data_IF_751334394529
#
_entry.id   IF_751334394529
#
_cell.length_a   1.000
_cell.length_b   1.000
_cell.length_c   1.000
_cell.angle_alpha   90.00
_cell.angle_beta   90.00
_cell.angle_gamma   90.00
#
_symmetry.space_group_name_H-M   'P 1'
#
loop_
_entity.id
_entity.type
_entity.pdbx_description
1 polymer ?
#
# COMPACT_ATOMS: atom_id res chain seq x y z
N UNK A 1 30.05 -30.82 -28.60
CA UNK A 1 28.49 -30.44 -27.66
C UNK A 1 28.35 -29.51 -26.72
N UNK A 2 28.35 -28.02 -27.44
CA UNK A 2 28.04 -27.13 -25.84
C UNK A 2 26.70 -26.89 -26.24
N UNK A 3 26.22 -26.67 -24.67
CA UNK A 3 24.49 -26.42 -23.99
C UNK A 3 24.08 -25.04 -25.20
N UNK A 4 23.00 -24.85 -25.40
CA UNK A 4 22.19 -23.83 -25.50
C UNK A 4 21.84 -22.62 -24.80
N UNK A 5 23.04 -21.36 -25.20
CA UNK A 5 22.43 -19.96 -24.61
C UNK A 5 21.09 -20.16 -24.10
N UNK A 6 20.78 -19.99 -22.76
CA UNK A 6 19.33 -19.41 -22.49
C UNK A 6 19.00 -17.82 -23.15
N UNK A 7 17.93 -17.75 -23.36
CA UNK A 7 17.04 -16.67 -23.72
C UNK A 7 17.29 -14.86 -22.78
N UNK A 8 18.19 -13.96 -23.34
CA UNK A 8 18.54 -13.04 -22.80
C UNK A 8 17.22 -12.28 -22.53
N UNK A 9 17.24 -11.76 -21.16
CA UNK A 9 16.27 -10.99 -20.70
C UNK A 9 15.45 -9.59 -22.06
N UNK A 10 14.76 -10.13 -22.10
CA UNK A 10 13.22 -9.02 -22.82
C UNK A 10 12.58 -8.20 -21.92
N UNK A 11 13.02 -6.89 -22.06
CA UNK A 11 12.74 -5.31 -21.97
C UNK A 11 11.65 -5.53 -21.01
N UNK A 12 12.23 -4.77 -19.66
CA UNK A 12 11.61 -4.30 -18.49
C UNK A 12 10.42 -2.89 -19.00
N UNK A 13 9.53 -3.27 -20.35
CA UNK A 13 9.15 -2.05 -21.30
C UNK A 13 7.28 -2.36 -21.13
N UNK A 14 7.01 -2.85 -20.17
CA UNK A 14 5.71 -2.41 -19.22
C UNK A 14 5.95 -1.48 -18.00
N UNK A 15 5.13 -0.70 -17.94
CA UNK A 15 4.29 -0.07 -16.92
C UNK A 15 3.80 -1.04 -15.81
N UNK A 16 4.29 -2.11 -15.19
CA UNK A 16 3.84 -3.58 -14.52
C UNK A 16 4.27 -3.15 -13.58
N UNK A 17 2.99 -3.63 -12.19
CA UNK A 17 3.42 -3.82 -11.13
C UNK A 17 4.08 -5.04 -10.64
N UNK A 18 4.44 -5.14 -9.52
CA UNK A 18 4.48 -6.68 -9.21
C UNK A 18 3.30 -7.28 -8.78
N UNK A 19 3.11 -8.59 -8.67
CA UNK A 19 1.91 -8.83 -8.06
C UNK A 19 1.56 -8.69 -6.53
N UNK A 20 0.71 -8.71 -6.33
CA UNK A 20 0.06 -8.27 -4.46
C UNK A 20 0.73 -9.02 -3.86
N UNK A 21 0.35 -10.36 -4.12
CA UNK A 21 1.31 -11.15 -3.23
C UNK A 21 2.81 -11.22 -2.57
N UNK A 22 3.25 -10.88 -4.02
CA UNK A 22 4.66 -10.34 -3.81
C UNK A 22 5.01 -9.08 -3.05
N UNK A 23 4.16 -7.73 -3.18
CA UNK A 23 3.89 -6.61 -2.32
C UNK A 23 3.57 -6.37 -1.16
N UNK A 24 2.96 -7.50 -1.00
CA UNK A 24 2.57 -8.03 0.80
C UNK A 24 3.33 -9.01 1.69
N UNK A 25 4.43 -9.73 0.78
CA UNK A 25 5.23 -10.13 1.45
C UNK A 25 6.63 -9.38 2.00
N UNK A 26 6.93 -8.56 1.00
CA UNK A 26 7.57 -7.38 1.16
C UNK A 26 7.33 -6.20 2.32
N UNK A 27 6.06 -5.88 2.19
CA UNK A 27 5.62 -4.77 3.07
C UNK A 27 5.25 -5.19 4.87
N UNK A 28 4.26 -6.87 4.63
CA UNK A 28 4.44 -6.90 5.81
C UNK A 28 4.67 -8.30 6.50
N UNK A 29 5.24 -7.93 7.73
CA UNK A 29 6.59 -8.53 8.36
C UNK A 29 5.88 -9.90 7.97
N UNK A 30 6.40 -11.52 7.57
CA UNK A 30 6.08 -12.50 8.12
C UNK A 30 5.64 -12.44 10.04
N UNK A 31 4.70 -13.44 10.24
CA UNK A 31 4.03 -13.84 11.34
C UNK A 31 5.86 -14.36 12.10
N UNK A 32 6.02 -13.98 13.31
CA UNK A 32 7.56 -14.44 13.74
C UNK A 32 7.19 -15.07 14.12
N UNK A 33 7.83 -16.42 13.57
CA UNK A 33 8.09 -17.75 14.27
C UNK A 33 8.69 -17.32 15.99
N UNK A 34 8.26 -18.18 16.84
CA UNK A 34 8.37 -18.33 18.00
C UNK A 34 9.33 -17.27 18.50
N UNK A 35 9.58 -16.03 18.42
CA UNK A 35 10.40 -15.25 18.93
C UNK A 35 10.46 -15.10 20.20
N UNK A 36 11.45 -15.32 21.03
CA UNK A 36 11.65 -15.21 22.47
C UNK A 36 11.10 -13.77 23.28
N UNK A 37 10.27 -14.23 23.69
CA UNK A 37 9.13 -12.86 24.89
C UNK A 37 9.77 -11.53 25.13
N UNK A 38 9.40 -10.58 24.62
CA UNK A 38 9.80 -9.18 24.88
C UNK A 38 10.15 -9.28 26.44
N UNK A 39 11.39 -8.91 27.02
CA UNK A 39 11.82 -9.06 28.75
C UNK A 39 10.67 -8.15 29.41
N UNK A 40 10.78 -6.63 28.03
CA UNK A 40 9.31 -5.74 29.00
C UNK A 40 7.94 -6.02 29.21
N UNK A 41 7.94 -6.58 28.15
CA UNK A 41 5.92 -7.05 28.02
C UNK A 41 5.80 -8.15 28.84
N UNK A 42 6.94 -9.11 28.80
CA UNK A 42 6.41 -9.95 30.50
C UNK A 42 6.70 -9.46 31.68
N UNK A 43 7.52 -8.60 32.07
CA UNK A 43 7.56 -7.98 33.23
C UNK A 43 6.25 -7.25 33.51
N UNK A 44 6.15 -6.68 32.42
CA UNK A 44 4.33 -5.83 32.69
C UNK A 44 2.85 -6.83 32.97
N UNK A 45 3.41 -8.12 32.07
CA UNK A 45 2.16 -9.43 32.13
C UNK A 45 2.47 -10.16 33.70
N UNK A 46 3.42 -10.35 34.21
CA UNK A 46 3.57 -10.97 35.66
C UNK A 46 3.61 -9.92 37.08
N UNK A 47 3.37 -8.11 36.31
CA UNK A 47 2.63 -7.14 37.45
C UNK A 47 1.12 -7.70 37.48
N UNK A 48 1.21 -7.69 36.30
CA UNK A 48 -1.09 -7.66 35.95
C UNK A 48 -1.21 -8.82 36.53
N UNK A 49 -0.57 -10.11 36.59
CA UNK A 49 -1.18 -11.38 36.81
C UNK A 49 -1.18 -10.86 38.41
N UNK A 50 0.35 -11.05 38.57
CA UNK A 50 0.43 -10.44 40.33
C UNK A 50 -0.75 -9.63 41.13
N UNK A 51 -1.00 -8.65 40.84
CA UNK A 51 -2.12 -8.13 40.64
C UNK A 51 -3.25 -8.03 40.88
N UNK A 52 -3.80 -8.79 39.73
CA UNK A 52 -4.89 -9.70 39.56
C UNK A 52 -5.00 -10.53 40.51
N UNK A 53 -4.01 -11.73 40.57
CA UNK A 53 -4.01 -12.52 41.83
C UNK A 53 -4.18 -12.40 43.64
N UNK A 54 -3.53 -11.20 43.78
CA UNK A 54 -3.83 -10.11 45.03
C UNK A 54 -4.96 -9.41 45.18
N UNK A 55 -5.87 -8.73 44.26
CA UNK A 55 -6.97 -7.82 43.65
C UNK A 55 -7.97 -8.53 45.28
N UNK A 56 -8.73 -7.39 45.79
CA UNK A 56 -9.98 -7.73 46.24
C UNK A 56 -11.05 -7.56 45.36
N UNK A 57 -12.26 -7.20 45.92
CA UNK A 57 -13.56 -7.11 45.16
C UNK A 57 -13.42 -5.86 44.75
N UNK A 58 -12.86 -4.70 45.24
CA UNK A 58 -12.71 -3.31 44.69
C UNK A 58 -11.69 -3.61 43.47
N UNK A 59 -10.59 -4.45 43.40
CA UNK A 59 -9.49 -4.93 42.72
C UNK A 59 -10.01 -5.14 41.89
N UNK A 60 -10.65 -6.12 41.60
CA UNK A 60 -11.28 -6.94 40.69
C UNK A 60 -12.32 -5.96 39.58
N UNK A 61 -13.06 -4.80 39.97
CA UNK A 61 -13.65 -4.23 39.36
C UNK A 61 -12.52 -3.66 38.17
N UNK A 62 -11.17 -3.04 39.04
CA UNK A 62 -10.18 -2.39 38.25
C UNK A 62 -9.65 -3.17 37.40
N UNK A 63 -8.82 -4.44 37.36
CA UNK A 63 -8.62 -5.12 36.88
C UNK A 63 -9.46 -6.12 35.44
N UNK A 64 -10.68 -5.89 35.85
CA UNK A 64 -11.65 -6.17 34.62
C UNK A 64 -11.75 -4.84 33.83
N UNK A 65 -11.94 -3.70 34.11
CA UNK A 65 -11.97 -2.42 33.48
C UNK A 65 -10.80 -2.48 32.70
N UNK A 66 -9.42 -2.84 33.34
CA UNK A 66 -7.61 -3.04 32.61
C UNK A 66 -7.87 -3.62 31.25
N UNK A 67 -8.83 -4.84 31.43
CA UNK A 67 -9.29 -6.10 30.28
C UNK A 67 -9.65 -5.04 29.59
N UNK A 68 -10.70 -4.60 29.51
CA UNK A 68 -12.04 -4.37 28.67
C UNK A 68 -11.38 -3.20 28.30
N UNK A 69 -10.75 -1.99 28.75
CA UNK A 69 -9.84 -1.23 28.09
C UNK A 69 -8.80 -1.25 27.38
N UNK A 70 -8.20 -2.62 27.47
CA UNK A 70 -6.74 -3.12 27.01
C UNK A 70 -7.00 -2.63 25.40
N UNK A 71 -5.64 -1.89 25.00
CA UNK A 71 -5.96 -0.95 23.55
C UNK A 71 -6.67 -0.18 22.93
N UNK A 72 -8.18 0.01 23.68
CA UNK A 72 -9.14 0.66 22.74
C UNK A 72 -8.20 1.97 21.94
N UNK A 73 -8.16 2.48 22.43
CA UNK A 73 -7.38 3.58 22.13
C UNK A 73 -6.62 3.37 20.91
N UNK A 74 -5.82 2.58 20.78
CA UNK A 74 -5.26 2.31 19.72
C UNK A 74 -5.84 1.27 18.52
N UNK A 75 -6.76 0.59 18.99
CA UNK A 75 -7.93 0.36 18.31
C UNK A 75 -8.31 1.18 17.54
N UNK A 76 -9.17 2.42 18.21
CA UNK A 76 -9.74 3.63 17.58
C UNK A 76 -8.78 3.98 16.73
N UNK A 77 -7.62 4.41 16.86
CA UNK A 77 -6.82 4.95 15.62
C UNK A 77 -6.45 4.15 14.81
N UNK A 78 -6.22 3.12 15.02
CA UNK A 78 -6.03 2.31 13.74
C UNK A 78 -7.34 2.00 12.79
N UNK A 79 -8.06 2.01 13.51
CA UNK A 79 -9.51 2.37 12.50
C UNK A 79 -9.82 4.05 11.94
N UNK A 80 -9.95 4.38 12.60
CA UNK A 80 -10.22 6.05 12.14
C UNK A 80 -8.79 6.12 11.05
N UNK A 81 -8.01 5.97 10.68
CA UNK A 81 -6.80 5.82 10.11
C UNK A 81 -6.80 5.45 8.86
N UNK A 82 -7.37 4.29 9.14
CA UNK A 82 -7.73 3.09 7.65
C UNK A 82 -9.06 4.03 7.30
N UNK A 83 -9.92 4.90 8.03
CA UNK A 83 -10.86 4.99 7.50
C UNK A 83 -10.60 6.30 6.79
N UNK A 84 -10.07 6.63 6.95
CA UNK A 84 -9.52 8.30 6.37
C UNK A 84 -9.05 8.15 5.17
N UNK A 85 -8.18 6.73 4.77
CA UNK A 85 -7.18 6.48 3.80
C UNK A 85 -8.20 6.02 2.83
N UNK A 86 -9.22 5.49 2.85
CA UNK A 86 -10.52 4.60 2.04
C UNK A 86 -10.27 5.70 1.12
N UNK A 87 -11.04 6.84 1.42
CA UNK A 87 -11.56 8.25 0.66
C UNK A 87 -10.18 8.07 -0.48
N UNK A 88 -9.05 8.88 -0.44
CA UNK A 88 -8.03 9.04 -1.01
C UNK A 88 -7.89 7.96 -1.83
N UNK A 89 -7.38 6.51 -1.84
CA UNK A 89 -6.94 5.25 -1.88
C UNK A 89 -8.45 5.05 -3.44
N UNK A 90 -9.05 4.91 -3.02
CA UNK A 90 -10.59 5.36 -3.72
C UNK A 90 -10.36 6.41 -4.83
N UNK A 91 -10.23 7.18 -4.78
CA UNK A 91 -10.06 8.21 -5.82
C UNK A 91 -8.63 8.21 -6.41
N UNK A 92 -7.60 7.58 -6.02
CA UNK A 92 -6.60 7.22 -6.57
C UNK A 92 -6.58 5.57 -7.61
N UNK A 93 -7.07 4.96 -7.01
CA UNK A 93 -7.71 3.75 -7.60
C UNK A 93 -8.50 3.71 -9.09
N UNK A 94 -9.56 4.60 -8.46
CA UNK A 94 -9.89 5.11 -9.78
C UNK A 94 -9.26 5.91 -11.33
N UNK A 95 -8.71 7.10 -10.27
CA UNK A 95 -7.62 7.33 -11.47
C UNK A 95 -6.88 6.76 -12.28
N UNK A 96 -6.29 5.37 -11.47
CA UNK A 96 -5.47 4.01 -12.50
C UNK A 96 -6.70 3.46 -13.20
N UNK A 97 -7.90 3.13 -12.84
CA UNK A 97 -8.66 2.13 -14.04
C UNK A 97 -8.79 3.23 -15.04
N UNK A 98 -9.12 4.37 -14.96
CA UNK A 98 -9.22 5.61 -15.99
C UNK A 98 -8.07 5.59 -16.96
N UNK A 99 -7.08 5.45 -16.44
CA UNK A 99 -5.64 5.87 -16.58
C UNK A 99 -5.00 7.74 -16.17
N UNK A 100 -6.25 8.07 -15.82
CA UNK A 100 -5.72 9.15 -14.96
C UNK A 100 -5.25 10.35 -15.95
N UNK A 101 -5.00 11.57 -15.66
CA UNK A 101 -4.14 12.75 -16.53
C UNK A 101 -2.93 12.32 -17.28
N UNK A 102 -2.17 11.63 -16.04
CA UNK A 102 -0.53 10.99 -16.77
C UNK A 102 -0.80 10.41 -17.63
N UNK A 103 -1.63 8.94 -17.38
CA UNK A 103 -1.59 8.19 -18.41
C UNK A 103 -2.18 8.25 -19.55
N UNK A 104 -3.26 8.99 -19.22
CA UNK A 104 -3.94 9.88 -20.40
C UNK A 104 -3.30 10.83 -21.27
N UNK A 105 -2.29 11.49 -21.05
CA UNK A 105 -1.32 12.34 -21.69
C UNK A 105 -0.56 11.61 -21.90
N UNK A 106 0.43 9.91 -21.40
CA UNK A 106 1.32 9.28 -21.92
C UNK A 106 0.93 8.29 -23.13
N UNK A 107 -0.42 8.56 -23.60
CA UNK A 107 -1.29 7.82 -24.32
C UNK A 107 -1.14 8.79 -26.07
N UNK A 108 -1.85 10.18 -25.00
CA UNK A 108 -1.70 11.44 -26.49
C UNK A 108 0.16 11.67 -26.96
N UNK A 109 0.78 11.28 -25.74
CA UNK A 109 2.17 11.33 -26.43
C UNK A 109 2.58 10.62 -27.40
N UNK A 110 2.33 9.22 -27.15
CA UNK A 110 2.82 8.01 -27.88
C UNK A 110 1.97 8.73 -29.40
N UNK A 111 0.51 8.38 -29.27
CA UNK A 111 0.00 8.93 -30.40
C UNK A 111 0.71 9.59 -31.18
N UNK A 112 0.43 10.53 -30.85
CA UNK A 112 1.49 12.19 -31.64
C UNK A 112 2.38 11.76 -32.05
N UNK A 113 3.82 11.00 -31.61
CA UNK A 113 4.84 10.71 -32.12
C UNK A 113 4.77 9.89 -33.07
N UNK A 114 4.05 8.82 -33.31
CA UNK A 114 3.32 8.10 -33.99
C UNK A 114 2.98 8.68 -35.30
N UNK A 115 2.29 9.52 -35.41
CA UNK A 115 1.47 10.66 -36.23
C UNK A 115 2.23 10.91 -36.90
N UNK A 116 3.95 11.42 -36.26
CA UNK A 116 5.01 12.22 -36.79
C UNK A 116 6.26 11.59 -37.50
N UNK A 117 5.87 9.96 -36.85
CA UNK A 117 6.91 9.30 -37.37
C UNK A 117 7.18 9.41 -39.24
N UNK A 118 8.63 9.65 -39.04
CA UNK A 118 8.87 9.61 -40.82
C UNK A 118 8.58 8.20 -41.46
N UNK A 119 9.06 7.43 -40.68
CA UNK A 119 8.71 6.49 -41.82
C UNK A 119 7.43 5.62 -41.86
N UNK A 120 6.31 6.03 -41.41
CA UNK A 120 4.94 5.81 -41.69
C UNK A 120 4.09 6.91 -43.16
N UNK A 121 4.89 8.24 -42.84
CA UNK A 121 4.68 8.52 -43.64
C UNK A 121 5.60 8.55 -45.25
N UNK A 122 4.28 8.28 -46.12
CA UNK A 122 5.17 7.74 -47.53
C UNK A 122 6.04 8.77 -48.08
N UNK A 123 6.88 9.16 -47.80
CA UNK A 123 7.91 10.60 -48.26
C UNK A 123 8.72 9.95 -49.60
N UNK A 124 8.87 8.97 -49.68
CA UNK A 124 9.39 7.97 -51.36
C UNK A 124 8.53 8.23 -51.78
N UNK A 125 8.24 8.80 -53.03
CA UNK A 125 7.76 9.33 -53.98
C UNK A 125 7.88 8.29 -55.45
N UNK A 126 6.88 6.87 -55.03
CA UNK A 126 6.43 6.20 -56.06
C UNK A 126 5.68 6.94 -57.47
N UNK A 127 6.89 6.44 -58.97
CA UNK A 127 6.62 7.20 -60.05
C UNK A 127 5.84 8.10 -59.95
N UNK A 128 4.37 7.79 -59.73
CA UNK A 128 3.14 8.78 -59.98
C UNK A 128 2.98 10.07 -59.42
N UNK A 129 3.47 10.16 -58.52
CA UNK A 129 3.66 11.22 -56.86
C UNK A 129 4.51 12.18 -57.63
N UNK A 130 5.49 12.34 -58.61
CA UNK A 130 6.31 12.99 -59.80
C UNK A 130 5.60 14.01 -60.66
N UNK A 131 4.41 12.88 -61.71
CA UNK A 131 3.91 13.47 -62.65
C UNK A 131 3.00 14.58 -61.50
N UNK A 132 2.57 14.21 -60.69
CA UNK A 132 1.30 15.06 -59.68
C UNK A 132 1.85 16.59 -59.11
N UNK A 133 3.41 16.82 -59.03
CA UNK A 133 4.05 17.62 -58.70
C UNK A 133 4.25 19.26 -59.85
N UNK A 134 3.68 18.66 -60.88
CA UNK A 134 3.56 19.87 -61.87
C UNK A 134 1.98 20.20 -61.65
N UNK A 135 0.67 20.03 -61.46
CA UNK A 135 -0.55 20.85 -60.91
C UNK A 135 -0.12 21.62 -59.84
N UNK A 136 -0.40 22.83 -60.21
CA UNK A 136 -0.33 24.17 -59.49
C UNK A 136 -1.51 23.61 -58.05
N UNK A 137 -1.12 23.75 -57.07
CA UNK A 137 -1.63 23.73 -55.43
C UNK A 137 -1.56 22.14 -55.16
N UNK A 138 -0.88 20.81 -55.79
CA UNK A 138 -0.52 20.00 -55.11
C UNK A 138 1.06 20.26 -54.46
N UNK A 139 1.29 20.94 -52.92
CA UNK A 139 2.25 21.08 -52.43
C UNK A 139 3.03 19.91 -52.26
N UNK A 140 4.16 19.99 -52.04
CA UNK A 140 5.78 18.85 -52.08
C UNK A 140 5.00 18.06 -50.56
N UNK A 141 5.30 16.43 -50.89
CA UNK A 141 4.81 15.53 -49.43
C UNK A 141 5.74 16.09 -48.64
N UNK A 142 6.99 16.65 -48.52
CA UNK A 142 7.79 16.74 -47.78
C UNK A 142 7.63 18.34 -47.16
N UNK A 143 7.22 18.97 -47.98
CA UNK A 143 6.30 20.44 -47.39
C UNK A 143 4.95 20.29 -46.50
N UNK A 144 4.39 19.38 -46.75
CA UNK A 144 2.84 18.90 -46.12
C UNK A 144 3.44 18.46 -44.77
N UNK A 145 4.55 17.52 -44.32
CA UNK A 145 5.26 16.83 -43.64
C UNK A 145 5.66 17.73 -42.77
N UNK A 146 6.65 18.76 -42.92
CA UNK A 146 7.05 19.71 -41.77
C UNK A 146 5.69 20.97 -41.33
N UNK A 147 5.01 21.37 -42.45
CA UNK A 147 4.10 21.77 -42.07
C UNK A 147 2.77 21.06 -40.77
N UNK A 148 3.35 20.12 -41.03
CA UNK A 148 2.28 18.72 -40.11
C UNK A 148 3.09 19.12 -38.51
N UNK A 149 4.43 18.74 -38.62
CA UNK A 149 5.28 18.70 -37.80
C UNK A 149 5.45 19.73 -36.83
N UNK A 150 5.44 20.89 -37.88
CA UNK A 150 5.39 22.37 -37.25
C UNK A 150 4.25 22.59 -36.04
N UNK A 151 2.82 22.64 -36.57
CA UNK A 151 1.64 22.59 -36.21
C UNK A 151 1.61 21.80 -34.83
N UNK A 152 2.05 20.32 -35.20
CA UNK A 152 2.08 19.54 -34.27
C UNK A 152 3.49 19.49 -32.81
N UNK A 153 4.14 20.22 -32.79
CA UNK A 153 5.74 20.96 -32.39
C UNK A 153 4.61 21.24 -30.34
N UNK A 154 3.54 22.72 -31.25
CA UNK A 154 2.83 23.24 -29.91
C UNK A 154 1.63 22.25 -29.08
N UNK A 155 1.08 21.36 -30.20
CA UNK A 155 0.72 20.20 -29.34
C UNK A 155 1.11 19.34 -28.33
N UNK A 156 2.74 18.87 -28.86
CA UNK A 156 3.88 18.31 -28.27
C UNK A 156 4.34 19.18 -26.92
N UNK A 157 4.18 20.56 -27.22
CA UNK A 157 4.71 20.94 -25.78
C UNK A 157 4.03 21.10 -24.90
N UNK A 158 2.78 21.29 -25.15
CA UNK A 158 1.26 21.56 -24.47
C UNK A 158 1.13 20.01 -23.69
N UNK A 159 1.56 18.59 -24.66
CA UNK A 159 1.35 17.47 -23.70
C UNK A 159 2.50 17.22 -22.96
N UNK A 160 3.91 17.43 -23.26
CA UNK A 160 5.23 17.32 -22.31
C UNK A 160 4.59 18.37 -21.02
N UNK A 161 4.16 19.51 -20.97
CA UNK A 161 3.61 20.39 -19.77
C UNK A 161 2.79 19.92 -18.99
N UNK A 162 1.78 19.07 -19.82
CA UNK A 162 0.79 18.45 -18.75
C UNK A 162 1.41 17.19 -17.87
N UNK A 163 2.18 16.10 -18.65
CA UNK A 163 2.87 15.42 -18.20
C UNK A 163 3.65 15.44 -17.13
N UNK A 164 4.89 16.59 -17.37
CA UNK A 164 5.57 17.20 -15.90
C UNK A 164 4.58 17.96 -14.93
N UNK A 165 3.50 18.19 -14.92
CA UNK A 165 2.73 18.81 -14.37
C UNK A 165 1.98 17.95 -13.45
N UNK A 166 1.91 17.00 -13.63
CA UNK A 166 0.96 15.40 -13.32
C UNK A 166 2.16 14.65 -12.26
N UNK A 167 3.39 14.91 -13.15
CA UNK A 167 4.61 13.90 -12.52
C UNK A 167 4.52 14.64 -11.17
N UNK A 168 5.18 16.31 -11.33
CA UNK A 168 4.94 16.67 -9.95
C UNK A 168 3.76 16.44 -8.88
N UNK A 169 2.69 16.44 -9.82
CA UNK A 169 1.61 16.16 -8.23
C UNK A 169 1.94 14.53 -8.09
N UNK A 170 1.98 13.47 -8.72
CA UNK A 170 2.20 12.25 -8.38
C UNK A 170 3.40 12.08 -7.41
N UNK A 171 4.66 13.10 -7.57
CA UNK A 171 5.34 13.12 -6.68
C UNK A 171 5.06 13.17 -5.07
N UNK A 172 4.58 14.24 -4.92
CA UNK A 172 3.60 15.78 -3.94
C UNK A 172 2.85 14.01 -3.08
N UNK A 173 1.64 13.54 -3.82
CA UNK A 173 1.02 13.13 -3.14
C UNK A 173 1.75 11.54 -2.72
N UNK A 174 2.64 10.93 -3.50
CA UNK A 174 3.42 9.97 -2.41
C UNK A 174 4.01 10.22 -1.23
N UNK A 175 4.60 11.53 -1.16
CA UNK A 175 5.54 12.03 0.45
C UNK A 175 3.88 11.72 0.87
N UNK A 176 3.02 12.06 0.99
CA UNK A 176 1.91 12.33 1.86
C UNK A 176 1.56 10.69 2.09
N UNK A 177 1.30 10.14 1.01
CA UNK A 177 0.69 8.51 1.39
C UNK A 177 1.75 7.99 1.91
N UNK A 178 3.32 7.80 1.75
CA UNK A 178 4.19 7.62 2.57
C UNK A 178 4.21 8.25 4.17
N UNK A 179 4.13 9.27 4.03
CA UNK A 179 3.71 10.20 5.77
C UNK A 179 2.68 8.95 6.65
N UNK A 180 1.70 9.06 5.96
CA UNK A 180 0.08 8.27 6.07
C UNK A 180 0.15 6.77 6.12
N UNK A 181 1.23 6.47 5.30
CA UNK A 181 1.80 4.65 5.65
C UNK A 181 2.15 4.68 6.93
N UNK A 182 3.27 5.45 7.10
CA UNK A 182 4.77 4.83 8.41
C UNK A 182 3.69 5.37 9.65
N UNK A 183 2.58 6.40 9.62
CA UNK A 183 1.74 6.67 10.91
C UNK A 183 1.34 5.16 11.14
N UNK A 184 0.76 4.83 10.27
CA UNK A 184 -0.35 3.62 10.35
C UNK A 184 0.01 2.23 10.69
N UNK A 185 1.41 1.98 10.21
CA UNK A 185 2.04 1.15 10.38
C UNK A 185 2.89 1.25 11.99
N UNK A 186 3.45 2.38 12.37
CA UNK A 186 3.13 3.05 13.35
C UNK A 186 2.35 2.30 15.21
N UNK A 187 1.32 2.50 14.26
CA UNK A 187 0.19 2.40 15.20
C UNK A 187 -0.26 0.85 15.17
N UNK A 188 -0.33 0.08 13.80
CA UNK A 188 0.41 -1.66 14.49
C UNK A 188 0.92 -2.00 14.66
N UNK A 189 2.25 -1.36 14.92
CA UNK A 189 3.49 -2.03 15.01
C UNK A 189 3.06 -2.01 16.94
N UNK A 190 2.11 -0.74 17.46
CA UNK A 190 2.03 -0.82 19.22
C UNK A 190 0.52 -1.60 19.33
N UNK A 191 -0.37 -1.97 17.99
CA UNK A 191 -1.24 -2.74 18.23
C UNK A 191 -1.03 -4.21 18.43
N UNK A 192 0.10 -5.00 17.41
CA UNK A 192 0.85 -5.90 18.43
C UNK A 192 0.91 -5.98 19.02
N UNK A 193 2.24 -5.56 19.80
CA UNK A 193 2.58 -5.10 21.28
C UNK A 193 1.51 -5.34 22.20
N UNK A 194 0.18 -5.05 21.80
CA UNK A 194 -0.68 -4.90 23.18
C UNK A 194 -1.58 -6.45 22.84
N UNK A 195 -1.43 -6.96 21.58
CA UNK A 195 -1.77 -8.61 21.31
C UNK A 195 -0.59 -9.15 21.57
N UNK A 196 0.62 -9.33 21.81
CA UNK A 196 1.56 -9.95 22.26
C UNK A 196 1.47 -9.55 24.26
N UNK A 197 1.01 -8.65 24.66
CA UNK A 197 0.94 -8.38 25.79
C UNK A 197 -0.43 -9.38 26.71
N UNK A 198 -1.71 -9.07 25.80
CA UNK A 198 -2.58 -9.69 25.70
C UNK A 198 -2.36 -11.26 25.93
N UNK A 199 -1.31 -12.12 25.05
CA UNK A 199 -1.29 -13.18 25.32
C UNK A 199 -0.56 -13.78 25.99
N UNK A 200 0.35 -12.98 26.77
CA UNK A 200 1.27 -13.37 27.70
C UNK A 200 0.65 -13.22 28.88
N UNK A 201 -0.33 -12.55 29.22
CA UNK A 201 -0.91 -12.12 30.46
C UNK A 201 -1.96 -13.51 30.46
N UNK A 202 -2.90 -14.26 28.92
CA UNK A 202 -3.88 -14.85 28.73
C UNK A 202 -2.93 -16.16 29.23
N UNK A 203 -1.69 -16.44 28.71
CA UNK A 203 -0.91 -17.89 29.57
C UNK A 203 -0.97 -17.63 30.93
N UNK A 204 -0.40 -17.06 31.48
CA UNK A 204 -0.32 -16.72 32.58
C UNK A 204 -1.57 -16.71 33.97
N UNK A 205 -2.18 -16.28 33.37
CA UNK A 205 -3.59 -16.55 34.19
C UNK A 205 -4.18 -17.87 33.74
N UNK A 206 -3.96 -18.20 32.87
CA UNK A 206 -4.53 -19.79 32.65
C UNK A 206 -3.73 -20.55 33.49
N UNK A 207 -2.53 -20.59 33.32
CA UNK A 207 -1.54 -21.74 34.39
C UNK A 207 -2.15 -21.38 35.60
N UNK A 208 -2.44 -20.22 36.48
CA UNK A 208 -2.63 -19.64 37.99
C UNK A 208 -3.97 -20.39 38.23
N UNK A 209 -5.04 -20.27 37.11
CA UNK A 209 -6.21 -20.80 37.08
C UNK A 209 -6.25 -22.32 37.14
N UNK A 210 -5.61 -23.10 36.53
CA UNK A 210 -5.25 -24.36 36.63
C UNK A 210 -4.54 -24.91 37.75
N UNK A 211 -3.84 -23.99 38.51
CA UNK A 211 -3.06 -24.63 39.89
C UNK A 211 -4.49 -24.95 40.55
N UNK A 212 -3.97 -25.88 41.35
CA UNK A 212 -4.72 -26.47 42.69
C UNK A 212 -4.82 -25.46 43.91
N UNK A 213 -3.53 -24.49 44.21
CA UNK A 213 -3.34 -23.53 44.78
C UNK A 213 -4.42 -22.51 45.06
N UNK A 214 -4.58 -22.44 43.49
CA UNK A 214 -6.01 -21.03 43.93
C UNK A 214 -7.71 -21.19 44.39
N UNK A 215 -8.08 -20.86 45.44
CA UNK A 215 -9.39 -21.24 46.03
C UNK A 215 -10.54 -20.90 44.77
N UNK A 216 -10.97 -21.85 45.02
CA UNK A 216 -12.14 -21.70 44.13
C UNK A 216 -13.17 -20.66 43.87
N UNK A 217 -13.68 -19.24 44.69
CA UNK A 217 -13.76 -18.13 44.49
C UNK A 217 -13.14 -17.67 43.18
N UNK A 218 -11.56 -17.83 43.84
CA UNK A 218 -10.84 -16.54 43.77
C UNK A 218 -10.59 -17.21 41.58
N UNK A 219 -10.59 -18.64 41.57
CA UNK A 219 -10.20 -19.30 40.41
C UNK A 219 -11.42 -18.97 39.29
N UNK A 220 -13.11 -19.19 39.80
CA UNK A 220 -14.16 -18.59 39.14
C UNK A 220 -14.02 -17.28 38.24
N UNK A 221 -13.50 -16.17 39.66
CA UNK A 221 -13.30 -14.86 38.58
C UNK A 221 -12.41 -15.03 37.83
N UNK A 222 -10.44 -15.57 37.93
CA UNK A 222 -9.89 -15.17 37.07
C UNK A 222 -10.11 -16.13 35.22
N UNK A 223 -11.29 -17.49 35.27
CA UNK A 223 -11.82 -17.84 34.37
C UNK A 223 -12.76 -16.95 33.70
N UNK A 224 -14.19 -16.24 34.69
CA UNK A 224 -14.99 -16.07 33.88
C UNK A 224 -14.60 -14.40 33.91
N UNK A 225 -14.15 -13.69 34.59
CA UNK A 225 -14.25 -12.29 34.62
C UNK A 225 -12.79 -11.48 34.02
N UNK A 226 -12.01 -12.52 33.99
CA UNK A 226 -10.48 -12.03 32.84
C UNK A 226 -10.30 -13.04 32.04
N UNK A 227 -10.57 -14.38 31.99
CA UNK A 227 -9.70 -14.87 31.07
C UNK A 227 -10.49 -14.97 29.53
N UNK A 228 -12.10 -14.85 29.79
CA UNK A 228 -12.76 -15.10 28.49
C UNK A 228 -12.74 -13.34 27.97
N UNK A 229 -13.23 -12.33 28.74
CA UNK A 229 -13.26 -10.56 28.30
C UNK A 229 -11.44 -10.49 27.72
N UNK A 230 -10.39 -10.92 28.47
CA UNK A 230 -9.39 -10.72 27.56
C UNK A 230 -9.07 -11.77 26.37
N UNK A 231 -9.85 -12.62 25.86
CA UNK A 231 -9.66 -13.28 25.04
C UNK A 231 -10.12 -12.52 24.10
N UNK A 232 -11.37 -12.05 24.08
CA UNK A 232 -12.21 -11.35 23.16
C UNK A 232 -11.82 -9.92 22.93
N UNK A 233 -10.68 -9.79 23.84
CA UNK A 233 -10.39 -7.99 23.33
C UNK A 233 -8.75 -8.67 22.80
N UNK A 234 -8.30 -9.55 22.73
CA UNK A 234 -6.91 -10.07 21.90
C UNK A 234 -7.50 -10.34 20.50
N UNK A 235 -9.12 -11.35 19.91
CA UNK A 235 -9.17 -11.17 19.34
C UNK A 235 -9.69 -10.19 18.48
N UNK A 236 -10.67 -8.63 19.38
CA UNK A 236 -10.58 -7.84 18.61
C UNK A 236 -9.66 -6.97 17.92
N UNK A 237 -8.55 -7.03 18.81
CA UNK A 237 -7.19 -6.45 18.10
C UNK A 237 -6.64 -6.87 17.41
N UNK A 238 -6.07 -8.35 17.12
CA UNK A 238 -5.60 -9.09 15.78
C UNK A 238 -7.03 -8.42 14.58
N UNK A 239 -8.13 -8.58 14.74
CA UNK A 239 -8.92 -8.16 13.76
C UNK A 239 -8.71 -6.97 13.19
N UNK A 240 -8.51 -5.98 14.17
CA UNK A 240 -8.31 -4.72 13.55
C UNK A 240 -6.99 -4.42 13.04
N UNK A 241 -5.98 -4.96 13.34
CA UNK A 241 -4.49 -5.35 13.02
C UNK A 241 -4.75 -5.77 11.57
N UNK A 242 -5.37 -7.29 11.26
CA UNK A 242 -5.75 -8.08 10.04
C UNK A 242 -5.92 -6.54 8.91
N UNK A 243 -7.54 -5.98 9.31
CA UNK A 243 -8.29 -4.93 8.69
C UNK A 243 -7.24 -3.81 7.88
N UNK A 244 -5.87 -3.22 9.40
CA UNK A 244 -5.22 -1.87 8.83
C UNK A 244 -4.06 -2.40 8.15
N UNK A 245 -3.85 -3.50 7.97
CA UNK A 245 -2.81 -4.20 6.97
C UNK A 245 -3.17 -3.91 5.78
N UNK A 246 -4.31 -4.40 5.37
CA UNK A 246 -4.52 -4.28 3.63
C UNK A 246 -4.49 -2.85 3.56
N UNK A 247 -4.92 -1.85 4.75
CA UNK A 247 -4.85 -0.34 4.73
C UNK A 247 -3.29 -0.03 3.76
N UNK A 248 -2.42 -0.68 4.63
CA UNK A 248 -0.71 -0.41 4.83
C UNK A 248 -0.32 -1.13 3.27
N UNK A 249 -1.28 -1.95 2.67
CA UNK A 249 -1.19 -3.02 1.21
C UNK A 249 -1.47 -2.17 0.16
N UNK A 250 -2.83 -1.29 0.34
CA UNK A 250 -3.47 -0.52 -0.59
C UNK A 250 -2.43 0.79 -0.79
N UNK A 251 -1.78 1.28 0.30
CA UNK A 251 -1.25 2.37 -0.08
C UNK A 251 0.25 1.94 -0.67
N UNK A 252 0.73 1.15 -0.19
CA UNK A 252 2.00 0.62 -1.27
C UNK A 252 1.61 0.61 -2.43
N UNK A 253 0.50 -0.51 -2.73
CA UNK A 253 -0.08 -0.93 -4.24
C UNK A 253 -0.07 0.87 -5.19
N UNK A 254 -1.01 1.62 -4.29
CA UNK A 254 -1.02 3.57 -4.81
C UNK A 254 0.81 3.98 -5.14
N UNK A 255 1.29 4.05 -3.91
CA UNK A 255 2.54 4.70 -4.48
C UNK A 255 3.65 3.77 -5.47
N UNK A 256 3.77 2.62 -5.67
CA UNK A 256 4.33 1.90 -6.67
C UNK A 256 3.94 2.68 -8.14
N UNK A 257 2.56 2.30 -7.80
CA UNK A 257 2.04 2.81 -9.70
C UNK A 257 2.35 4.03 -9.99
N UNK A 258 2.46 5.22 -8.52
CA UNK A 258 2.70 6.74 -8.88
C UNK A 258 4.06 6.29 -9.64
N UNK A 259 5.02 6.15 -8.34
CA UNK A 259 6.22 5.58 -9.34
C UNK A 259 6.42 5.43 -10.56
N UNK A 260 5.90 4.12 -11.18
CA UNK A 260 6.00 3.70 -12.43
C UNK A 260 5.32 4.93 -13.36
N UNK A 261 4.32 5.66 -13.18
CA UNK A 261 3.75 6.43 -14.01
C UNK A 261 5.01 7.45 -14.31
N UNK A 262 5.71 8.14 -13.23
CA UNK A 262 6.41 9.34 -13.08
C UNK A 262 7.77 9.01 -14.05
N UNK A 263 8.21 7.36 -13.93
CA UNK A 263 9.10 7.52 -14.47
C UNK A 263 9.10 6.71 -16.32
N UNK A 264 7.94 6.25 -16.23
CA UNK A 264 7.14 7.07 -17.57
C UNK A 264 7.09 8.22 -18.68
N UNK A 265 7.28 9.50 -17.46
CA UNK A 265 7.40 10.70 -18.07
C UNK A 265 8.74 11.01 -18.10
N UNK A 266 9.24 10.63 -17.01
CA UNK A 266 11.05 10.61 -16.95
C UNK A 266 11.42 10.12 -18.19
N UNK A 267 11.47 9.45 -19.28
CA UNK A 267 11.90 8.66 -20.19
C UNK A 267 11.41 9.26 -21.83
#
# INVERSE_FOLDING_TARGET
>A
MSPPSAPRSSARSELSLPPIEEIARETVPPEAEEAAEDPALAALADAFVRDALAADEAGFHRQREAVDTMGIELQRQAAWRSEMLQAPIRKLAHQGDEGGPVAKALLELRGKMQELDPARQRLSGDGLSRALAFIPGVGKPLQRYFQKYEKAQDALDGIIKDLEGGADMLRRDNLTLADDQQALRGILGQLARQVELGRLIDRRLAREAASAALPAPRRAFVEEELLFPLRQRIVDLQQQLAVSQQGVLALEVVIRNNRELIRGVDR
#
